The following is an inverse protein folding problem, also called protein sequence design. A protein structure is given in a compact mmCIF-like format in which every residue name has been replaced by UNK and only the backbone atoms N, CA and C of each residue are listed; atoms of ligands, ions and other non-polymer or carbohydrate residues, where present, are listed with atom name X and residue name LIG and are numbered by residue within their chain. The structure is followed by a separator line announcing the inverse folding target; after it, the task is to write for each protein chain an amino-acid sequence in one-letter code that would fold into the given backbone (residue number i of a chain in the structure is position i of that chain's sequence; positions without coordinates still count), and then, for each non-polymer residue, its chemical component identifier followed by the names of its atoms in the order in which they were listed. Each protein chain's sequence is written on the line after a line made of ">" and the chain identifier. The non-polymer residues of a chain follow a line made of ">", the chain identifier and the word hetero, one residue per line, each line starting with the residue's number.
data_IF_975108226021
#
_entry.id   IF_975108226021
#
_cell.length_a   1.000
_cell.length_b   1.000
_cell.length_c   1.000
_cell.angle_alpha   90.00
_cell.angle_beta   90.00
_cell.angle_gamma   90.00
#
_symmetry.space_group_name_H-M   'P 1'
#
loop_
_entity.id
_entity.type
_entity.pdbx_description
1 polymer ?
#
# COMPACT_ATOMS: atom_id res chain seq x y z
N UNK A 1 -6.55 28.31 13.57
CA UNK A 1 -5.29 27.95 12.23
C UNK A 1 -6.57 28.48 11.11
N UNK A 2 -5.38 28.59 10.14
CA UNK A 2 -6.40 29.10 8.94
C UNK A 2 -7.02 27.73 8.04
N UNK A 3 -8.41 27.68 7.38
CA UNK A 3 -8.76 26.91 7.27
C UNK A 3 -8.59 26.29 5.73
N UNK A 4 -7.42 26.41 5.47
CA UNK A 4 -5.94 25.41 4.52
C UNK A 4 -5.77 24.67 5.12
N UNK A 5 -4.84 25.12 6.34
CA UNK A 5 -4.36 24.30 7.44
C UNK A 5 -5.02 23.20 8.13
N UNK A 6 -6.09 23.36 8.49
CA UNK A 6 -7.05 22.23 8.34
C UNK A 6 -7.31 21.21 7.83
N UNK A 7 -7.68 21.72 6.60
CA UNK A 7 -7.78 21.01 5.35
C UNK A 7 -6.34 20.05 4.93
N UNK A 8 -5.12 20.69 5.47
CA UNK A 8 -3.63 19.86 4.98
C UNK A 8 -3.56 18.79 5.98
N UNK A 9 -4.39 18.99 7.20
CA UNK A 9 -4.28 18.10 8.36
C UNK A 9 -4.88 16.91 7.70
N UNK A 10 -6.49 17.07 7.65
CA UNK A 10 -7.01 15.74 7.25
C UNK A 10 -6.65 15.28 6.05
N UNK A 11 -5.54 15.78 5.12
CA UNK A 11 -5.41 15.26 3.60
C UNK A 11 -3.82 14.38 4.12
N UNK A 12 -3.40 14.87 5.17
CA UNK A 12 -1.93 14.36 5.58
C UNK A 12 -2.21 12.94 6.67
N UNK A 13 -3.68 13.48 7.63
CA UNK A 13 -4.16 12.14 8.34
C UNK A 13 -4.42 11.11 7.35
N UNK A 14 -5.38 11.44 6.56
CA UNK A 14 -5.63 10.03 5.74
C UNK A 14 -4.37 9.55 4.66
N UNK A 15 -3.29 10.18 4.25
CA UNK A 15 -2.33 9.47 3.92
C UNK A 15 -1.70 8.21 4.93
N UNK A 16 -1.55 9.16 6.60
CA UNK A 16 -1.25 8.17 7.43
C UNK A 16 -1.96 6.96 7.96
N UNK A 17 -3.53 7.22 7.76
CA UNK A 17 -4.26 5.71 8.38
C UNK A 17 -4.45 4.96 7.02
N UNK A 18 -4.94 5.63 5.94
CA UNK A 18 -4.83 4.86 4.37
C UNK A 18 -3.59 3.76 4.56
N UNK A 19 -2.15 4.80 4.74
CA UNK A 19 -1.47 3.73 5.12
C UNK A 19 -1.33 2.32 5.52
N UNK A 20 -1.55 2.66 6.92
CA UNK A 20 -1.78 1.83 8.12
C UNK A 20 -2.31 0.69 7.59
N UNK A 21 -3.62 0.99 7.17
CA UNK A 21 -4.98 0.31 6.05
C UNK A 21 -3.82 -0.90 5.34
N UNK A 22 -3.34 -0.14 4.35
CA UNK A 22 -2.83 -0.91 3.21
C UNK A 22 -1.73 -1.64 3.75
N UNK A 23 -0.52 -1.38 5.00
CA UNK A 23 0.12 -2.65 5.38
C UNK A 23 -0.45 -3.32 6.06
N UNK A 24 -1.60 -3.67 7.09
CA UNK A 24 -2.22 -4.44 7.41
C UNK A 24 -2.75 -5.29 6.30
N UNK A 25 -3.34 -4.97 5.53
CA UNK A 25 -4.04 -5.60 4.33
C UNK A 25 -3.00 -6.22 3.61
N UNK A 26 -1.57 -5.97 3.26
CA UNK A 26 -0.63 -6.49 2.88
C UNK A 26 -0.18 -7.79 3.84
N UNK A 27 -0.30 -7.46 4.94
CA UNK A 27 -0.15 -8.68 6.03
C UNK A 27 -1.07 -9.67 5.99
N UNK A 28 -1.93 -9.23 6.06
CA UNK A 28 -3.78 -10.38 5.35
C UNK A 28 -2.87 -11.30 4.50
N UNK A 29 -2.55 -10.99 3.21
CA UNK A 29 -1.99 -11.36 2.44
C UNK A 29 -0.92 -12.62 2.47
N UNK A 30 0.13 -12.29 3.21
CA UNK A 30 1.49 -13.15 3.82
C UNK A 30 1.10 -14.28 4.63
N UNK A 31 0.22 -13.41 5.92
CA UNK A 31 0.40 -14.02 7.15
C UNK A 31 -1.04 -15.29 6.67
N UNK A 32 -1.93 -14.73 6.41
CA UNK A 32 -3.25 -15.81 6.43
C UNK A 32 -3.40 -16.77 5.42
N UNK A 33 -2.52 -16.06 4.25
CA UNK A 33 -2.56 -16.98 3.15
C UNK A 33 -1.25 -17.20 2.51
N UNK A 34 -0.51 -16.39 2.15
CA UNK A 34 0.87 -17.00 1.55
C UNK A 34 1.69 -17.83 1.95
N UNK A 35 1.45 -17.94 3.93
CA UNK A 35 2.75 -18.51 4.52
C UNK A 35 2.16 -19.39 4.66
N UNK A 36 0.66 -20.20 5.26
CA UNK A 36 0.32 -20.99 5.77
C UNK A 36 0.11 -21.69 4.23
N UNK A 37 -0.20 -21.34 3.65
CA UNK A 37 -0.09 -22.32 1.85
C UNK A 37 0.66 -22.73 1.61
N UNK A 38 2.03 -22.13 1.78
CA UNK A 38 3.52 -22.20 1.71
C UNK A 38 3.91 -23.55 2.48
N UNK A 39 3.39 -23.62 3.53
CA UNK A 39 3.87 -24.19 5.49
C UNK A 39 2.85 -25.57 4.94
N UNK A 40 1.78 -25.63 4.63
CA UNK A 40 0.96 -26.69 4.15
C UNK A 40 1.13 -27.70 2.73
N UNK A 41 2.27 -26.99 2.24
CA UNK A 41 1.98 -27.38 0.98
C UNK A 41 0.96 -27.65 -0.17
N UNK A 42 0.11 -26.70 -0.01
CA UNK A 42 -1.35 -26.47 -0.70
C UNK A 42 -1.25 -26.63 -2.43
N UNK A 43 -0.19 -25.49 -2.57
CA UNK A 43 -0.04 -25.72 -4.13
C UNK A 43 2.11 -25.69 -4.33
N UNK A 44 2.40 -25.98 -4.84
CA UNK A 44 3.80 -25.78 -5.52
C UNK A 44 4.60 -24.32 -5.36
N UNK A 45 5.85 -24.04 -4.89
CA UNK A 45 6.46 -22.61 -4.90
C UNK A 45 6.05 -22.22 -5.86
N UNK A 46 6.05 -22.55 -7.44
CA UNK A 46 6.19 -21.76 -8.71
C UNK A 46 4.69 -21.06 -8.35
N UNK A 47 3.52 -22.07 -7.88
CA UNK A 47 2.15 -20.88 -8.06
C UNK A 47 2.01 -20.08 -7.15
N UNK A 48 2.73 -20.97 -5.60
CA UNK A 48 2.81 -19.40 -4.90
C UNK A 48 3.83 -17.91 -5.77
N UNK A 49 4.66 -18.33 -6.01
CA UNK A 49 5.44 -17.33 -6.44
C UNK A 49 4.58 -16.68 -7.94
N UNK A 50 3.88 -17.28 -8.55
CA UNK A 50 3.27 -16.92 -9.73
C UNK A 50 1.46 -15.89 -9.20
N UNK A 51 1.44 -16.51 -7.78
CA UNK A 51 0.15 -15.54 -7.44
C UNK A 51 0.63 -14.59 -6.27
N UNK A 52 1.80 -14.76 -5.69
CA UNK A 52 1.98 -13.35 -4.92
C UNK A 52 3.47 -12.79 -5.27
N UNK A 53 4.34 -12.64 -6.06
CA UNK A 53 5.17 -12.13 -6.61
C UNK A 53 6.03 -12.13 -5.73
N UNK A 54 6.01 -10.44 -5.73
CA UNK A 54 7.62 -9.63 -5.19
C UNK A 54 6.42 -8.94 -3.35
N UNK A 55 5.36 -9.38 -3.23
CA UNK A 55 4.59 -9.27 -1.90
C UNK A 55 5.08 -9.04 -0.72
N UNK A 56 5.69 -9.70 -0.20
CA UNK A 56 6.88 -9.80 0.56
C UNK A 56 7.55 -8.36 0.99
N UNK A 57 8.33 -7.99 -0.47
CA UNK A 57 9.15 -6.88 -0.71
C UNK A 57 8.31 -5.60 -0.70
N UNK A 58 6.88 -5.70 -1.23
CA UNK A 58 6.31 -4.43 -0.74
C UNK A 58 5.67 -4.28 0.36
N UNK A 59 5.28 -5.49 1.17
CA UNK A 59 4.92 -5.56 2.67
C UNK A 59 6.40 -4.73 3.06
N UNK A 60 7.39 -4.87 3.27
CA UNK A 60 8.58 -4.65 4.29
C UNK A 60 9.15 -2.90 3.75
N UNK A 61 8.79 -2.22 2.22
CA UNK A 61 9.09 -1.24 1.78
C UNK A 61 7.80 -0.38 2.43
N UNK A 62 6.34 -0.80 2.41
CA UNK A 62 5.38 -0.07 2.73
C UNK A 62 5.49 -0.15 4.57
N UNK A 63 5.92 -0.82 5.19
CA UNK A 63 6.36 -0.88 6.72
C UNK A 63 7.22 0.00 7.18
N UNK A 64 8.21 0.20 6.53
CA UNK A 64 9.44 1.08 6.55
C UNK A 64 8.80 2.52 6.03
N UNK A 65 8.03 2.78 5.01
CA UNK A 65 7.22 4.22 4.90
C UNK A 65 6.35 4.55 5.64
N UNK A 66 5.38 3.57 6.46
CA UNK A 66 4.11 4.05 7.59
C UNK A 66 5.60 4.20 8.63
N UNK A 67 6.13 3.71 8.98
CA UNK A 67 7.20 4.14 10.21
C UNK A 67 7.57 5.30 10.02
N UNK A 68 7.96 5.74 8.85
CA UNK A 68 8.69 6.94 8.64
C UNK A 68 7.65 8.35 8.52
N UNK A 69 6.64 7.96 7.83
CA UNK A 69 5.17 8.30 8.39
C UNK A 69 4.59 9.17 9.57
N UNK A 70 5.31 7.59 10.74
CA UNK A 70 4.44 8.30 12.25
C UNK A 70 5.33 9.33 12.43
N UNK A 71 6.73 9.22 12.38
CA UNK A 71 8.11 9.66 12.64
C UNK A 71 7.38 11.80 12.30
N UNK A 72 7.56 11.24 11.08
CA UNK A 72 6.94 12.67 10.19
C UNK A 72 6.11 13.50 11.20
N UNK A 73 4.87 12.52 11.88
CA UNK A 73 3.34 13.65 12.09
C UNK A 73 3.87 13.65 13.84
N UNK A 74 4.69 13.01 14.23
CA UNK A 74 5.44 13.51 15.73
C UNK A 74 5.13 14.28 16.16
N UNK A 75 4.68 14.58 17.81
CA UNK A 75 4.87 15.55 18.23
C UNK A 75 5.38 15.79 19.43
N UNK A 76 6.06 16.67 20.19
CA UNK A 76 6.57 16.83 21.74
C UNK A 76 4.90 16.40 22.72
N UNK A 77 4.09 16.83 22.36
CA UNK A 77 2.50 16.74 23.21
C UNK A 77 1.91 15.61 23.13
N UNK A 78 2.58 14.79 22.30
CA UNK A 78 2.11 13.43 21.79
C UNK A 78 1.23 13.34 21.36
N UNK A 79 0.41 14.44 20.90
CA UNK A 79 -0.62 14.80 19.48
C UNK A 79 -0.07 14.61 18.42
N UNK A 80 -0.17 13.82 17.19
CA UNK A 80 0.04 13.82 16.12
C UNK A 80 -0.06 15.45 15.30
N UNK A 81 1.37 16.04 14.54
CA UNK A 81 0.71 17.42 14.10
C UNK A 81 0.44 17.33 12.56
N UNK A 82 -0.15 16.75 12.22
CA UNK A 82 -0.49 16.70 10.77
C UNK A 82 -0.33 17.83 9.53
N UNK A 83 -0.38 19.17 10.33
CA UNK A 83 -0.40 20.23 9.75
C UNK A 83 0.61 20.57 9.20
N UNK A 84 1.83 20.40 10.22
CA UNK A 84 3.19 21.07 10.04
C UNK A 84 4.60 19.68 9.59
N UNK A 85 3.33 18.66 9.32
CA UNK A 85 4.35 17.15 8.81
C UNK A 85 5.26 17.60 7.65
N UNK A 86 6.06 17.25 6.59
CA UNK A 86 6.61 16.92 5.61
C UNK A 86 6.62 15.69 5.50
N UNK A 87 5.37 15.11 5.16
CA UNK A 87 5.12 13.80 4.17
C UNK A 87 5.75 13.81 3.09
N UNK A 88 5.13 14.89 2.27
CA UNK A 88 6.01 14.94 0.51
C UNK A 88 7.46 14.82 0.58
N UNK A 89 8.23 14.97 1.43
CA UNK A 89 9.73 14.56 1.78
C UNK A 89 9.66 13.45 2.06
N UNK A 90 8.92 12.66 2.99
CA UNK A 90 9.23 11.42 2.78
C UNK A 90 8.90 10.36 1.82
N UNK A 91 7.57 10.67 1.40
CA UNK A 91 6.64 9.98 0.16
C UNK A 91 8.45 9.95 -0.85
N UNK A 92 9.21 11.13 -0.92
CA UNK A 92 9.73 11.42 -2.12
C UNK A 92 10.94 10.72 -2.05
N UNK A 93 11.40 10.46 -0.77
CA UNK A 93 12.53 9.51 -0.27
C UNK A 93 12.33 8.00 -0.59
N UNK A 94 10.64 7.45 -0.88
CA UNK A 94 10.27 6.14 -0.98
C UNK A 94 10.02 5.50 -2.54
N UNK A 95 10.24 7.21 -3.25
CA UNK A 95 9.13 6.79 -4.80
C UNK A 95 10.30 5.92 -5.35
N UNK A 96 12.06 5.72 -5.42
CA UNK A 96 12.83 4.96 -6.15
C UNK A 96 12.16 3.76 -5.87
N UNK A 97 11.41 3.26 -5.01
CA UNK A 97 10.95 1.71 -5.13
C UNK A 97 9.33 1.38 -5.14
N UNK A 98 8.52 2.54 -5.82
CA UNK A 98 7.48 2.39 -6.80
C UNK A 98 7.14 1.39 -7.62
N UNK A 99 8.82 1.45 -8.38
CA UNK A 99 9.20 1.02 -9.72
C UNK A 99 8.43 -0.55 -9.33
N UNK A 100 9.08 -1.33 -8.16
CA UNK A 100 8.43 -2.65 -7.51
C UNK A 100 7.16 -3.13 -7.96
N UNK A 101 6.11 -2.26 -8.17
CA UNK A 101 4.97 -1.82 -8.13
C UNK A 101 4.46 -2.68 -9.94
N UNK A 102 5.57 -1.97 -10.42
CA UNK A 102 5.33 -2.55 -12.03
C UNK A 102 5.55 -4.21 -12.05
N UNK A 103 6.48 -4.51 -11.12
CA UNK A 103 6.48 -5.75 -11.68
C UNK A 103 5.70 -6.89 -10.87
N UNK A 104 4.33 -6.39 -10.23
CA UNK A 104 3.69 -6.86 -9.05
C UNK A 104 2.70 -6.68 -10.17
N UNK A 105 2.15 -5.71 -10.66
CA UNK A 105 1.33 -5.01 -11.39
C UNK A 105 1.12 -5.92 -12.60
N UNK A 106 2.43 -6.47 -13.09
CA UNK A 106 2.34 -7.13 -14.57
C UNK A 106 1.51 -8.77 -14.53
N UNK A 107 1.71 -8.71 -13.22
CA UNK A 107 1.40 -10.57 -12.90
C UNK A 107 0.03 -10.76 -12.37
N UNK A 108 -0.61 -9.38 -12.24
CA UNK A 108 -1.68 -9.61 -11.52
C UNK A 108 -3.13 -9.88 -12.28
N UNK A 109 -3.41 -9.98 -13.70
CA UNK A 109 -4.23 -10.90 -14.25
C UNK A 109 -4.05 -12.64 -14.14
N UNK A 110 -2.92 -12.35 -14.35
CA UNK A 110 -2.00 -14.18 -14.33
C UNK A 110 -2.85 -14.87 -12.72
N UNK A 111 -2.28 -14.24 -11.86
CA UNK A 111 -2.79 -14.86 -10.67
C UNK A 111 -3.86 -14.69 -10.42
N UNK A 112 -4.77 -13.77 -10.84
CA UNK A 112 -6.68 -13.66 -10.09
C UNK A 112 -6.79 -14.95 -11.27
N UNK A 113 -6.34 -15.24 -12.59
CA UNK A 113 -7.03 -16.32 -13.17
C UNK A 113 -6.50 -17.53 -12.41
N UNK A 114 -4.96 -17.75 -11.97
CA UNK A 114 -4.74 -19.07 -11.11
C UNK A 114 -5.63 -19.17 -9.95
N UNK A 115 -5.75 -18.11 -8.98
CA UNK A 115 -6.93 -18.16 -7.87
C UNK A 115 -7.59 -18.96 -8.34
N UNK A 116 -8.77 -18.30 -9.81
CA UNK A 116 -9.77 -19.23 -9.83
C UNK A 116 -10.04 -20.37 -10.15
N UNK A 117 -8.30 -20.64 -10.93
CA UNK A 117 -8.42 -21.81 -11.04
C UNK A 117 -8.59 -23.00 -10.39
N UNK A 118 -7.71 -22.35 -9.15
CA UNK A 118 -6.93 -23.47 -7.88
C UNK A 118 -8.34 -23.81 -7.12
N UNK A 119 -9.55 -22.63 -7.16
CA UNK A 119 -10.52 -22.87 -6.21
C UNK A 119 -11.67 -23.97 -6.62
N UNK A 120 -11.21 -24.54 -7.65
CA UNK A 120 -11.82 -25.82 -8.40
C UNK A 120 -11.25 -27.22 -7.63
N UNK A 121 -10.08 -26.65 -7.24
CA UNK A 121 -9.38 -28.23 -6.93
C UNK A 121 -10.00 -28.20 -5.56
N UNK A 122 -10.42 -29.55 -4.68
CA UNK A 122 -10.45 -29.81 -3.48
C UNK A 122 -9.69 -29.33 -2.26
N UNK A 123 -8.39 -29.93 -2.38
CA UNK A 123 -7.17 -28.95 -1.47
C UNK A 123 -6.86 -27.76 -1.43
N UNK A 124 -7.24 -26.70 -2.25
CA UNK A 124 -7.43 -25.19 -2.33
C UNK A 124 -8.32 -25.05 -1.76
N UNK A 125 -9.65 -25.48 -1.75
CA UNK A 125 -11.16 -25.15 -1.89
C UNK A 125 -11.26 -25.05 -0.53
N UNK A 126 -10.44 -26.02 0.50
CA UNK A 126 -11.10 -26.36 1.59
C UNK A 126 -10.09 -25.58 2.63
N UNK A 127 -8.62 -25.53 2.19
CA UNK A 127 -7.65 -24.58 2.20
C UNK A 127 -8.26 -22.77 2.59
N UNK A 128 -9.08 -22.51 1.29
CA UNK A 128 -9.29 -21.12 1.23
C UNK A 128 -10.05 -20.76 1.73
N UNK A 129 -11.34 -21.72 2.27
CA UNK A 129 -12.77 -21.53 3.05
C UNK A 129 -11.94 -21.31 4.65
N UNK A 130 -11.20 -22.50 5.47
CA UNK A 130 -10.53 -22.17 6.38
C UNK A 130 -9.56 -20.95 6.62
N UNK A 131 -8.97 -20.30 5.53
CA UNK A 131 -8.15 -18.67 5.83
C UNK A 131 -9.13 -17.58 5.65
N UNK A 132 -10.60 -17.92 4.86
CA UNK A 132 -11.69 -16.73 5.01
C UNK A 132 -12.30 -16.85 6.21
N UNK A 133 -12.09 -17.73 7.23
CA UNK A 133 -12.49 -17.60 9.06
C UNK A 133 -12.17 -16.78 9.14
N UNK A 134 -10.41 -16.32 9.31
CA UNK A 134 -9.89 -15.72 10.13
C UNK A 134 -10.46 -14.26 9.98
N UNK A 135 -10.52 -13.63 10.97
CA UNK A 135 -11.08 -12.08 11.37
C UNK A 135 -10.41 -11.26 10.85
N UNK A 136 -9.18 -11.37 10.47
CA UNK A 136 -8.18 -10.20 9.59
C UNK A 136 -8.71 -10.06 8.19
N UNK A 137 -9.88 -11.07 7.57
CA UNK A 137 -9.88 -11.16 5.85
C UNK A 137 -10.89 -10.32 5.84
N UNK A 138 -11.73 -9.96 7.43
CA UNK A 138 -13.08 -8.60 7.19
C UNK A 138 -14.04 -9.21 6.32
N UNK A 139 -14.44 -10.50 6.16
CA UNK A 139 -15.63 -11.22 4.91
C UNK A 139 -14.63 -10.71 3.51
N UNK A 140 -13.66 -10.21 3.13
CA UNK A 140 -12.89 -10.27 1.71
C UNK A 140 -12.25 -11.94 1.47
N UNK A 141 -12.55 -11.48 -0.24
CA UNK A 141 -12.00 -12.67 -0.88
C UNK A 141 -10.19 -12.43 -0.43
N UNK A 142 -9.43 -13.17 -1.05
CA UNK A 142 -7.92 -13.04 -1.37
C UNK A 142 -8.00 -12.48 -2.91
N UNK A 143 -8.79 -12.76 -3.67
CA UNK A 143 -8.42 -11.59 -4.78
C UNK A 143 -8.76 -10.15 -4.17
N UNK A 144 -9.76 -9.71 -3.64
CA UNK A 144 -10.28 -8.12 -3.38
C UNK A 144 -8.48 -7.54 -2.29
N UNK A 145 -7.78 -8.58 -1.63
CA UNK A 145 -6.46 -7.93 -1.41
C UNK A 145 -5.40 -7.81 -2.14
N UNK A 146 -5.37 -8.99 -2.98
CA UNK A 146 -4.35 -8.84 -3.97
C UNK A 146 -4.38 -8.11 -5.08
N UNK A 147 -5.61 -7.27 -5.60
CA UNK A 147 -5.50 -6.20 -6.18
C UNK A 147 -4.99 -4.90 -6.04
N UNK A 148 -5.18 -4.75 -4.12
CA UNK A 148 -4.83 -3.34 -3.52
C UNK A 148 -3.47 -2.58 -4.34
N UNK A 149 -2.46 -3.62 -4.68
CA UNK A 149 -0.99 -3.07 -4.70
C UNK A 149 -1.48 -2.18 -6.31
N UNK A 150 -1.85 -2.64 -6.97
CA UNK A 150 -2.27 -2.13 -8.13
C UNK A 150 -2.95 -1.07 -8.18
N UNK A 151 -3.76 -0.56 -6.97
CA UNK A 151 -4.74 0.12 -6.52
C UNK A 151 -3.92 1.68 -5.53
N UNK A 152 -2.78 1.37 -4.97
CA UNK A 152 -2.15 2.25 -4.25
C UNK A 152 -1.64 2.99 -5.04
N UNK A 153 -0.89 3.05 -5.78
CA UNK A 153 0.07 3.85 -6.59
C UNK A 153 -0.81 4.92 -7.05
N UNK A 154 -1.70 4.60 -7.54
CA UNK A 154 -3.24 6.11 -8.40
C UNK A 154 -3.55 6.73 -6.83
N UNK A 155 -3.71 5.79 -5.91
CA UNK A 155 -4.13 6.92 -4.46
C UNK A 155 -3.34 7.26 -4.15
N UNK A 156 -1.79 7.36 -4.17
CA UNK A 156 -0.68 8.37 -3.79
C UNK A 156 -1.00 9.58 -4.96
N UNK A 157 -1.23 9.41 -5.95
CA UNK A 157 -1.32 10.43 -6.79
C UNK A 157 -2.08 11.52 -6.60
N UNK A 158 -3.52 11.15 -6.35
CA UNK A 158 -4.43 11.98 -5.64
C UNK A 158 -4.43 12.40 -4.41
N UNK A 159 -3.56 11.83 -3.63
CA UNK A 159 -3.71 12.50 -1.99
C UNK A 159 -2.57 13.19 -2.42
N UNK A 160 -1.52 13.63 -3.00
CA UNK A 160 -0.41 14.29 -3.21
C UNK A 160 -0.46 15.20 -4.20
N UNK A 161 -1.68 15.43 -4.85
CA UNK A 161 -2.39 16.54 -5.92
C UNK A 161 -3.08 17.25 -4.52
N UNK A 162 -3.85 16.97 -3.85
CA UNK A 162 -4.53 17.55 -2.77
C UNK A 162 -3.80 17.78 -1.74
N UNK A 163 -2.75 17.03 -1.33
CA UNK A 163 -1.79 17.86 -0.25
C UNK A 163 -0.76 18.82 -0.36
N UNK A 164 -0.51 19.01 -2.33
CA UNK A 164 -0.04 19.74 -2.45
C UNK A 164 -1.37 21.29 -2.62
N UNK A 165 -2.19 21.41 -3.16
CA UNK A 165 -2.78 22.50 -3.50
C UNK A 165 -3.61 22.80 -2.08
N UNK A 166 -3.15 22.16 -0.66
CA UNK A 166 -3.30 22.62 0.73
C UNK A 166 -2.08 22.78 1.28
N UNK A 167 -1.17 23.09 0.51
CA UNK A 167 0.17 23.01 1.18
C UNK A 167 0.62 24.76 1.17
N UNK A 168 0.72 25.66 1.79
CA UNK A 168 1.40 26.69 1.61
C UNK A 168 2.39 26.90 1.17
N UNK A 169 3.22 28.25 0.34
CA UNK A 169 4.17 28.10 -0.41
C UNK A 169 5.29 28.30 0.67
N UNK A 170 5.10 29.00 1.62
CA UNK A 170 6.15 28.83 2.76
C UNK A 170 6.04 27.83 3.63
N UNK A 171 5.31 26.57 3.39
CA UNK A 171 5.73 25.37 4.31
C UNK A 171 6.40 24.35 3.72
N UNK A 172 7.97 24.10 4.49
CA UNK A 172 8.64 23.36 4.19
C UNK A 172 8.64 22.17 3.44
N UNK A 173 7.20 21.90 3.12
CA UNK A 173 6.99 20.11 2.35
C UNK A 173 6.55 20.61 1.19
N UNK A 174 6.16 21.96 0.67
CA UNK A 174 5.72 22.78 -0.66
C UNK A 174 6.42 22.39 -1.90
N UNK A 175 7.87 22.30 -1.39
CA UNK A 175 8.90 22.17 -2.53
C UNK A 175 8.95 20.74 -3.03
N UNK A 176 8.93 19.52 -2.01
CA UNK A 176 9.37 18.08 -2.05
C UNK A 176 7.99 17.42 -2.74
N UNK A 177 6.48 17.91 -2.85
CA UNK A 177 5.19 17.57 -3.75
C UNK A 177 5.14 17.53 -4.98
N UNK A 178 5.96 18.49 -5.84
CA UNK A 178 6.43 18.64 -7.40
C UNK A 178 6.67 17.92 -7.92
N UNK A 179 7.91 17.33 -7.09
CA UNK A 179 9.13 16.38 -7.45
C UNK A 179 8.90 14.73 -7.47
N UNK A 180 8.03 14.73 -6.49
CA UNK A 180 7.08 13.61 -6.59
C UNK A 180 6.62 13.49 -8.15
N UNK A 181 5.55 13.83 -8.47
CA UNK A 181 5.07 13.88 -9.39
C UNK A 181 5.98 14.03 -10.73
N UNK A 182 7.44 14.35 -10.84
CA UNK A 182 8.38 14.22 -12.23
C UNK A 182 8.86 12.84 -11.81
N UNK A 183 9.22 12.50 -10.83
CA UNK A 183 9.86 10.73 -10.84
C UNK A 183 9.24 10.02 -10.96
N UNK A 184 7.78 9.60 -10.91
CA UNK A 184 7.17 8.69 -10.64
C UNK A 184 5.60 9.10 -11.43
N UNK A 185 5.31 9.86 -11.34
CA UNK A 185 3.63 10.16 -12.59
C UNK A 185 4.01 10.29 -13.71
N UNK A 186 4.80 11.94 -14.10
CA UNK A 186 4.97 11.87 -15.56
C UNK A 186 5.31 11.41 -16.89
N UNK A 187 6.07 9.95 -16.17
CA UNK A 187 6.38 9.11 -17.02
C UNK A 187 5.32 7.95 -17.81
N UNK A 188 4.10 8.76 -17.80
CA UNK A 188 3.08 8.00 -18.26
C UNK A 188 2.31 8.54 -19.62
N UNK A 189 3.44 10.35 -20.21
CA UNK A 189 3.58 10.45 -20.85
C UNK A 189 4.82 10.59 -22.68
N UNK A 190 4.96 9.31 -22.30
CA UNK A 190 5.59 8.75 -22.88
C UNK A 190 5.99 7.30 -23.50
#
# INVERSE_FOLDING_TARGET
>A
MSNILNKRSYICQEIVVTEEHYVRDLEVIVNVFMDPMRKKKIISEDLIMAIFGNIRVLLNINKQLLEALYVAVKHDSGCPDYANANLGAVILRFCPFFKMYSNYCKQQNKAIAIVRKLKKTSKFSHFYAACRKNPACRGMEMTSFLIMPVQRIPRYQLLLQELQKRTPADHPDFVFIPVVFSIEFDRRRR
#
